data_IF_064427233824
#
_entry.id   IF_064427233824
#
_cell.length_a   1.000
_cell.length_b   1.000
_cell.length_c   1.000
_cell.angle_alpha   90.00
_cell.angle_beta   90.00
_cell.angle_gamma   90.00
#
_symmetry.space_group_name_H-M   'P 1'
#
loop_
_entity.id
_entity.type
_entity.pdbx_description
1 polymer ?
#
# COMPACT_ATOMS: atom_id res chain seq x y z
N UNK A 1 25.67 17.80 19.10
CA UNK A 1 25.45 16.94 18.21
C UNK A 1 25.93 17.15 16.83
N UNK A 2 26.71 16.35 16.65
CA UNK A 2 27.65 17.13 15.17
C UNK A 2 26.66 16.28 14.07
N UNK A 3 27.29 17.81 13.14
CA UNK A 3 26.25 17.57 11.55
C UNK A 3 26.31 16.38 11.36
N UNK A 4 27.59 14.91 11.74
CA UNK A 4 27.26 14.10 10.81
C UNK A 4 26.56 12.97 11.64
N UNK A 5 26.75 13.04 13.33
CA UNK A 5 25.67 12.10 13.95
C UNK A 5 24.31 12.42 13.65
N UNK A 6 24.15 13.44 13.17
CA UNK A 6 22.77 14.14 12.46
C UNK A 6 22.00 13.77 11.30
N UNK A 7 23.18 13.56 10.65
CA UNK A 7 23.16 13.11 9.23
C UNK A 7 23.07 11.63 9.32
N UNK A 8 23.78 10.76 10.23
CA UNK A 8 23.39 9.10 10.19
C UNK A 8 21.66 8.57 10.78
N UNK A 9 21.77 9.51 12.24
CA UNK A 9 20.52 9.32 12.54
C UNK A 9 19.45 9.45 11.77
N UNK A 10 19.21 10.57 11.07
CA UNK A 10 17.91 10.52 10.03
C UNK A 10 18.25 9.64 8.82
N UNK A 11 19.34 8.86 8.32
CA UNK A 11 19.98 7.85 7.36
C UNK A 11 19.07 6.49 7.85
N UNK A 12 19.62 6.33 9.13
CA UNK A 12 19.06 4.91 10.06
C UNK A 12 17.81 4.79 10.07
N UNK A 13 17.10 6.19 10.31
CA UNK A 13 15.32 6.51 10.53
C UNK A 13 14.70 5.89 9.35
N UNK A 14 15.20 6.96 8.48
CA UNK A 14 14.56 6.66 6.89
C UNK A 14 15.10 5.14 6.16
N UNK A 15 16.06 4.11 6.56
CA UNK A 15 16.53 3.00 6.10
C UNK A 15 15.19 1.87 6.77
N UNK A 16 15.03 2.60 7.97
CA UNK A 16 14.17 1.75 9.20
C UNK A 16 12.71 1.36 8.42
N UNK A 17 12.12 3.25 8.29
CA UNK A 17 10.95 3.31 7.64
C UNK A 17 10.64 2.90 6.07
N UNK A 18 11.72 2.78 5.51
CA UNK A 18 11.62 2.27 4.06
C UNK A 18 11.67 0.92 4.04
N UNK A 19 12.38 -0.20 4.64
CA UNK A 19 12.38 -1.26 4.87
C UNK A 19 10.99 -2.17 5.50
N UNK A 20 10.80 -1.58 6.35
CA UNK A 20 9.21 -1.20 7.46
C UNK A 20 8.23 -0.86 5.78
N UNK A 21 8.14 0.06 4.73
CA UNK A 21 7.25 0.10 4.03
C UNK A 21 7.34 -1.02 3.11
N UNK A 22 8.62 -1.37 2.52
CA UNK A 22 8.49 -2.62 1.64
C UNK A 22 8.13 -3.84 2.15
N UNK A 23 7.97 -4.25 3.33
CA UNK A 23 7.59 -5.28 4.54
C UNK A 23 6.16 -5.69 4.45
N UNK A 24 5.20 -4.32 4.73
CA UNK A 24 4.07 -4.43 4.60
C UNK A 24 3.21 -4.47 3.56
N UNK A 25 4.19 -3.73 2.37
CA UNK A 25 3.47 -4.19 0.83
C UNK A 25 3.62 -5.49 0.72
N UNK A 26 4.57 -6.78 0.96
CA UNK A 26 5.06 -7.40 0.79
C UNK A 26 3.37 -8.45 1.61
N UNK A 27 3.30 -7.79 3.17
CA UNK A 27 2.46 -8.81 3.60
C UNK A 27 0.87 -8.33 2.98
N UNK A 28 0.76 -7.31 2.70
CA UNK A 28 -0.79 -6.66 1.73
C UNK A 28 -0.60 -7.49 0.73
N UNK A 29 -0.02 -7.59 -0.44
CA UNK A 29 -0.15 -8.49 -1.39
C UNK A 29 -0.41 -9.85 -0.76
N UNK A 30 0.32 -10.58 0.13
CA UNK A 30 -0.01 -12.05 0.34
C UNK A 30 -1.36 -12.19 0.98
N UNK A 31 -2.41 -11.14 2.45
CA UNK A 31 -2.83 -11.61 2.52
C UNK A 31 -3.92 -11.21 1.82
N UNK A 32 -3.94 -10.46 0.64
CA UNK A 32 -5.00 -10.15 -0.48
C UNK A 32 -5.01 -11.32 -1.21
N UNK A 33 -4.17 -12.21 -1.71
CA UNK A 33 -3.97 -13.63 -2.71
C UNK A 33 -4.68 -14.48 -1.63
N UNK A 34 -4.16 -14.49 0.10
CA UNK A 34 -5.17 -15.59 0.42
C UNK A 34 -6.57 -15.37 0.44
N UNK A 35 -6.92 -14.37 0.69
CA UNK A 35 -8.05 -13.61 0.79
C UNK A 35 -9.10 -13.86 -0.72
N UNK A 36 -8.42 -13.50 -1.66
CA UNK A 36 -9.21 -13.97 -2.91
C UNK A 36 -9.25 -15.66 -3.35
N UNK A 37 -7.89 -15.93 -2.90
CA UNK A 37 -7.92 -17.31 -2.80
C UNK A 37 -9.16 -18.27 -2.16
N UNK A 38 -9.60 -17.80 -0.90
CA UNK A 38 -10.43 -18.32 -0.24
C UNK A 38 -11.88 -17.77 -0.74
N UNK A 39 -12.13 -17.03 -1.58
CA UNK A 39 -13.33 -15.99 -1.99
C UNK A 39 -13.48 -16.83 -3.22
N UNK A 40 -12.62 -17.43 -3.91
CA UNK A 40 -12.88 -18.20 -5.22
C UNK A 40 -12.94 -19.67 -4.85
N UNK A 41 -12.60 -20.52 -3.99
CA UNK A 41 -12.92 -21.50 -3.03
C UNK A 41 -14.01 -21.93 -3.05
N UNK A 42 -15.30 -20.95 -2.28
CA UNK A 42 -15.91 -20.54 -1.53
C UNK A 42 -17.29 -20.46 -2.85
N UNK A 43 -17.00 -19.69 -3.79
CA UNK A 43 -17.70 -19.92 -5.10
C UNK A 43 -17.54 -20.82 -5.85
N UNK A 44 -16.84 -21.87 -5.92
CA UNK A 44 -16.58 -23.19 -6.38
C UNK A 44 -17.63 -24.23 -5.59
N UNK A 45 -18.07 -23.83 -4.26
CA UNK A 45 -18.35 -24.61 -3.62
C UNK A 45 -19.66 -24.90 -4.43
N UNK A 46 -20.73 -26.58 -4.28
CA UNK A 46 -21.95 -26.91 -4.80
C UNK A 46 -22.81 -25.81 -3.57
N UNK A 47 -22.42 -26.19 -2.71
CA UNK A 47 -23.21 -25.44 -1.35
C UNK A 47 -22.60 -23.89 -1.59
N UNK A 48 -23.51 -23.46 -1.62
CA UNK A 48 -22.85 -21.74 -2.15
C UNK A 48 -23.50 -21.00 -0.33
N UNK A 49 -22.37 -20.53 -0.13
CA UNK A 49 -22.25 -19.55 0.73
C UNK A 49 -22.52 -18.20 1.55
N UNK A 50 -23.19 -17.92 0.47
CA UNK A 50 -23.30 -15.96 0.18
C UNK A 50 -23.39 -15.08 1.23
N UNK A 51 -23.48 -15.71 2.65
CA UNK A 51 -23.36 -15.01 3.54
C UNK A 51 -21.38 -14.72 4.12
N UNK A 52 -20.83 -16.39 3.70
CA UNK A 52 -19.17 -16.22 4.24
C UNK A 52 -18.87 -15.48 3.13
N UNK A 53 -19.13 -15.51 1.73
CA UNK A 53 -18.57 -14.53 0.53
C UNK A 53 -18.86 -13.36 0.48
N UNK A 54 -20.07 -12.88 1.11
CA UNK A 54 -19.79 -11.29 1.58
C UNK A 54 -19.26 -10.59 3.00
N UNK A 55 -18.85 -11.41 3.62
CA UNK A 55 -18.12 -11.48 5.33
C UNK A 55 -16.45 -11.58 4.36
N UNK A 56 -16.01 -12.41 3.44
CA UNK A 56 -14.62 -12.45 3.33
C UNK A 56 -14.41 -11.32 2.63
N UNK A 57 -15.29 -10.98 1.52
CA UNK A 57 -15.66 -9.54 0.51
C UNK A 57 -15.29 -8.22 1.34
N UNK A 58 -15.98 -8.44 2.07
CA UNK A 58 -16.11 -6.60 3.42
C UNK A 58 -14.27 -7.02 3.95
N UNK A 59 -14.21 -8.00 4.29
CA UNK A 59 -12.88 -7.76 5.10
C UNK A 59 -11.90 -7.46 4.03
N UNK A 60 -11.71 -7.72 2.64
CA UNK A 60 -11.19 -7.82 1.49
C UNK A 60 -10.88 -5.71 1.83
N UNK A 61 -12.06 -5.40 1.33
CA UNK A 61 -12.00 -3.98 1.54
C UNK A 61 -11.46 -3.32 2.61
N UNK A 62 -12.02 -3.82 4.33
CA UNK A 62 -11.26 -3.60 5.41
C UNK A 62 -9.92 -3.76 5.19
N UNK A 63 -8.98 -4.44 4.84
CA UNK A 63 -7.82 -4.68 4.86
C UNK A 63 -7.40 -3.60 3.92
N UNK A 64 -7.62 -3.38 2.83
CA UNK A 64 -6.98 -2.47 1.67
C UNK A 64 -7.26 -1.18 2.11
N UNK A 65 -8.12 -0.81 3.07
CA UNK A 65 -8.63 0.31 3.82
C UNK A 65 -7.54 0.86 5.02
N UNK A 66 -6.83 0.09 5.74
CA UNK A 66 -6.53 -0.50 6.81
C UNK A 66 -4.74 0.25 6.10
N UNK A 67 -4.74 -1.22 5.24
CA UNK A 67 -2.99 -0.83 4.50
C UNK A 67 -2.58 0.43 3.61
N UNK A 68 -3.65 1.08 3.20
CA UNK A 68 -3.82 2.19 2.62
C UNK A 68 -3.57 3.52 3.41
N UNK A 69 -3.84 3.49 4.82
CA UNK A 69 -3.56 3.90 5.70
C UNK A 69 -2.32 4.21 6.38
N UNK A 70 -2.08 2.82 6.18
CA UNK A 70 -0.75 2.73 7.06
C UNK A 70 0.72 3.01 5.71
N UNK A 71 0.45 3.02 4.18
CA UNK A 71 1.24 3.24 3.81
C UNK A 71 1.03 4.76 3.85
N UNK A 72 0.29 5.71 3.00
CA UNK A 72 -0.04 6.83 3.84
C UNK A 72 0.97 7.62 4.79
N UNK A 73 0.85 7.04 6.08
CA UNK A 73 1.70 7.35 7.05
C UNK A 73 3.39 7.10 7.15
N UNK A 74 3.43 6.07 6.56
CA UNK A 74 4.27 5.77 6.61
C UNK A 74 5.07 6.10 5.32
N UNK A 75 4.87 6.83 4.39
CA UNK A 75 5.01 7.45 2.76
C UNK A 75 5.77 9.20 3.77
N UNK A 76 4.66 9.53 4.49
CA UNK A 76 4.88 10.74 5.22
C UNK A 76 5.78 11.15 6.05
N UNK A 77 6.66 9.87 6.32
CA UNK A 77 7.49 9.80 7.37
C UNK A 77 8.89 9.64 7.11
N UNK A 78 8.76 9.07 6.14
CA UNK A 78 9.82 8.36 5.06
C UNK A 78 10.25 10.21 4.28
N UNK A 79 9.36 10.95 3.62
CA UNK A 79 9.15 12.02 2.83
C UNK A 79 10.02 13.11 3.90
N UNK A 80 9.48 12.93 5.21
CA UNK A 80 10.32 14.00 6.11
C UNK A 80 11.33 13.82 6.56
N UNK A 81 12.06 12.61 6.49
CA UNK A 81 13.35 11.99 6.51
C UNK A 81 13.92 12.56 5.47
N UNK A 82 13.80 12.48 4.15
CA UNK A 82 14.39 12.99 3.12
C UNK A 82 14.22 14.59 2.73
N UNK A 83 13.51 15.40 3.33
CA UNK A 83 13.60 16.47 3.30
C UNK A 83 14.47 17.09 4.41
N UNK A 84 14.94 16.42 5.31
CA UNK A 84 15.91 16.84 6.56
C UNK A 84 17.28 16.48 6.17
N UNK A 85 17.41 15.37 5.45
CA UNK A 85 18.73 14.92 4.90
C UNK A 85 19.20 16.03 3.59
N UNK A 86 18.04 16.18 2.59
CA UNK A 86 18.15 17.12 1.64
C UNK A 86 19.26 18.43 2.67
N UNK A 87 18.63 19.01 3.80
CA UNK A 87 18.85 20.29 4.56
C UNK A 87 20.61 20.16 4.66
N UNK A 88 20.45 18.92 5.48
CA UNK A 88 22.20 18.80 5.84
C UNK A 88 22.75 18.53 4.67
N UNK A 89 22.60 18.05 3.22
CA UNK A 89 23.78 17.88 2.29
C UNK A 89 23.85 19.24 1.53
N UNK A 90 22.74 20.01 1.68
CA UNK A 90 23.43 21.32 1.17
C UNK A 90 24.32 22.15 1.47
N UNK A 91 25.18 21.59 2.54
CA UNK A 91 26.43 22.30 3.36
C UNK A 91 27.65 20.89 3.23
N UNK A 92 27.21 19.99 1.86
CA UNK A 92 27.97 19.01 1.59
C UNK A 92 28.40 19.81 0.10
N UNK A 93 29.47 19.26 -0.19
CA UNK A 93 30.11 19.50 -2.40
C UNK A 93 29.01 19.04 -2.62
N UNK A 94 28.89 19.44 -4.16
CA UNK A 94 27.50 18.93 -5.22
C UNK A 94 27.89 17.44 -5.42
N UNK A 95 29.49 17.29 -5.10
CA UNK A 95 28.96 15.32 -5.66
C UNK A 95 29.21 14.55 -4.59
N UNK A 96 28.53 14.65 -3.03
CA UNK A 96 28.40 14.25 -2.37
C UNK A 96 26.70 14.24 -2.22
N UNK A 97 25.45 14.84 -2.65
CA UNK A 97 24.59 15.54 -2.62
C UNK A 97 23.56 13.99 -3.56
N UNK A 98 23.65 12.91 -3.17
CA UNK A 98 22.85 11.78 -3.86
C UNK A 98 21.36 12.13 -3.55
N UNK A 99 20.51 12.69 -2.34
CA UNK A 99 19.64 12.48 -2.26
C UNK A 99 18.81 13.59 -3.37
N UNK A 100 19.73 15.24 -3.55
CA UNK A 100 19.22 15.59 -5.13
C UNK A 100 19.51 15.03 -6.11
N UNK A 101 20.77 14.74 -6.87
CA UNK A 101 20.27 14.12 -7.77
C UNK A 101 19.80 12.70 -8.02
N UNK A 102 19.58 12.44 -7.36
CA UNK A 102 18.34 11.28 -7.24
C UNK A 102 16.67 11.50 -7.72
N UNK A 103 16.55 12.95 -7.37
CA UNK A 103 15.24 13.39 -7.57
C UNK A 103 15.38 13.92 -8.96
N UNK A 104 16.13 14.90 -9.21
CA UNK A 104 16.39 15.10 -11.42
C UNK A 104 16.30 13.58 -11.63
N UNK A 105 17.06 12.46 -11.58
CA UNK A 105 16.82 11.12 -12.31
C UNK A 105 15.26 11.08 -12.23
N UNK A 106 14.66 10.87 -11.20
CA UNK A 106 13.33 10.46 -10.60
C UNK A 106 12.76 11.42 -11.11
N UNK A 107 12.40 12.21 -11.61
CA UNK A 107 11.20 13.39 -11.49
C UNK A 107 10.56 13.11 -12.81
N UNK A 108 10.76 11.81 -13.68
CA UNK A 108 9.86 11.63 -14.56
C UNK A 108 9.14 10.12 -14.22
N UNK A 109 9.85 9.90 -12.87
CA UNK A 109 9.04 8.31 -12.59
C UNK A 109 7.75 8.27 -11.31
N UNK A 110 6.80 7.77 -11.95
CA UNK A 110 5.46 7.76 -10.86
C UNK A 110 6.19 7.07 -9.39
N UNK A 111 5.94 7.76 -8.65
CA UNK A 111 6.34 7.65 -6.75
C UNK A 111 5.46 6.27 -6.46
N UNK A 112 6.80 5.56 -6.39
CA UNK A 112 6.48 4.08 -5.38
C UNK A 112 5.28 4.05 -4.85
N UNK A 113 4.40 5.10 -4.00
CA UNK A 113 2.92 5.19 -3.39
C UNK A 113 2.35 5.41 -4.18
N UNK A 114 2.58 5.94 -5.35
CA UNK A 114 1.23 6.04 -6.42
C UNK A 114 0.83 4.79 -6.77
N UNK A 115 2.10 3.88 -7.24
CA UNK A 115 1.68 2.31 -7.54
C UNK A 115 0.83 1.58 -6.98
N UNK A 116 1.41 1.78 -5.51
CA UNK A 116 0.61 0.89 -4.20
C UNK A 116 -0.53 1.22 -4.02
N UNK A 117 -0.81 2.41 -4.32
CA UNK A 117 -2.04 3.19 -3.84
C UNK A 117 -2.88 2.85 -5.03
N UNK A 118 -2.93 2.69 -6.48
CA UNK A 118 -3.18 1.98 -7.70
C UNK A 118 -4.15 1.20 -6.97
N UNK A 119 -3.12 -0.12 -6.81
CA UNK A 119 -3.41 -1.40 -6.71
C UNK A 119 -4.22 -1.36 -5.59
N UNK A 120 -3.75 -0.93 -4.54
CA UNK A 120 -4.85 -0.94 -3.77
C UNK A 120 -6.52 -1.17 -3.74
N UNK A 121 -6.40 0.35 -4.83
CA UNK A 121 -8.14 0.70 -5.40
C UNK A 121 -8.69 -0.26 -6.21
N UNK A 122 -8.00 -0.71 -6.76
CA UNK A 122 -7.81 -1.62 -7.81
C UNK A 122 -8.65 -2.92 -7.02
N UNK A 123 -7.97 -3.60 -5.91
CA UNK A 123 -8.38 -4.04 -5.19
C UNK A 123 -10.11 -4.12 -4.60
N UNK A 124 -10.10 -2.85 -4.08
CA UNK A 124 -11.39 -2.36 -3.02
C UNK A 124 -12.53 -2.19 -4.55
N UNK A 125 -11.98 -1.81 -5.60
CA UNK A 125 -12.70 -1.37 -6.62
C UNK A 125 -13.38 -2.72 -6.95
N UNK A 126 -12.53 -3.93 -7.28
CA UNK A 126 -13.14 -5.55 -7.90
C UNK A 126 -14.13 -5.85 -6.82
N UNK A 127 -13.46 -5.80 -5.11
CA UNK A 127 -14.49 -6.15 -4.48
C UNK A 127 -15.60 -5.53 -4.02
N UNK A 128 -16.04 -4.30 -4.31
CA UNK A 128 -17.31 -3.62 -4.47
C UNK A 128 -17.87 -4.28 -5.75
N UNK A 129 -17.68 -4.12 -6.90
CA UNK A 129 -17.89 -4.65 -7.95
C UNK A 129 -18.71 -6.23 -7.92
N UNK A 130 -17.91 -7.04 -6.96
CA UNK A 130 -18.40 -7.96 -7.16
C UNK A 130 -19.58 -8.25 -5.72
N UNK A 131 -19.89 -7.53 -4.80
CA UNK A 131 -20.75 -7.23 -4.12
C UNK A 131 -21.98 -7.06 -4.93
N UNK A 132 -22.03 -5.64 -5.94
CA UNK A 132 -22.68 -5.30 -6.36
C UNK A 132 -23.38 -6.70 -7.03
N UNK A 133 -22.79 -7.27 -7.89
CA UNK A 133 -23.25 -7.97 -8.92
C UNK A 133 -23.49 -9.39 -8.23
N UNK A 134 -23.21 -9.23 -6.86
CA UNK A 134 -23.94 -10.73 -5.93
C UNK A 134 -24.96 -10.17 -5.69
N UNK A 135 -25.35 -8.69 -5.00
CA UNK A 135 -26.52 -8.29 -4.84
C UNK A 135 -27.70 -8.12 -5.34
N UNK A 136 -27.37 -7.92 -6.81
CA UNK A 136 -28.57 -7.77 -8.06
C UNK A 136 -29.04 -9.54 -8.49
N UNK A 137 -27.76 -10.60 -8.30
CA UNK A 137 -28.19 -11.98 -8.71
C UNK A 137 -29.43 -12.46 -7.63
N UNK A 138 -29.08 -12.22 -6.31
CA UNK A 138 -30.03 -12.21 -5.08
C UNK A 138 -31.65 -11.86 -5.63
N UNK A 139 -31.45 -10.65 -5.64
CA UNK A 139 -32.49 -9.39 -5.78
C UNK A 139 -33.44 -10.48 -7.03
N UNK A 140 -32.33 -10.78 -8.23
CA UNK A 140 -33.79 -11.26 -9.52
C UNK A 140 -33.75 -12.47 -9.38
N UNK A 141 -33.04 -13.59 -8.28
CA UNK A 141 -33.79 -14.64 -8.20
C UNK A 141 -35.16 -14.55 -7.17
N UNK A 142 -35.30 -13.62 -6.06
CA UNK A 142 -36.47 -12.95 -5.43
C UNK A 142 -37.41 -12.69 -6.15
N UNK A 143 -37.43 -12.10 -7.64
CA UNK A 143 -38.59 -11.90 -8.36
C UNK A 143 -38.84 -12.78 -9.16
N UNK A 144 -38.91 -14.00 -9.19
CA UNK A 144 -39.03 -14.97 -10.08
C UNK A 144 -39.53 -16.07 -9.10
#
# INVERSE_FOLDING_TARGET
MNDEDLLNYYWKYFELHSKQRIQMINFYISVTVVLYGGLFALIQLDSRLPIAEFFITVFIVLVSVCFLRLDQRTSTLIHGCEECIKELEKSLSEEKQLIHKSELLLESSKSYSSTFAILAICVIASAVVYIILRTIEIIGVCFQ
#
